data_IF_987037880908
#
_entry.id   IF_987037880908
#
_cell.length_a   1.000
_cell.length_b   1.000
_cell.length_c   1.000
_cell.angle_alpha   90.00
_cell.angle_beta   90.00
_cell.angle_gamma   90.00
#
_symmetry.space_group_name_H-M   'P 1'
#
loop_
_entity.id
_entity.type
_entity.pdbx_description
1 polymer ?
#
# COMPACT_ATOMS: atom_id res chain seq x y z
N UNK A 1 -19.76 42.45 -18.70
CA UNK A 1 -19.68 41.36 -17.37
C UNK A 1 -18.75 40.82 -17.88
N UNK A 2 -17.37 40.26 -17.32
CA UNK A 2 -16.18 39.37 -17.78
C UNK A 2 -16.93 37.90 -17.20
N UNK A 3 -17.25 36.59 -18.21
CA UNK A 3 -17.89 35.97 -17.80
C UNK A 3 -16.96 34.66 -16.64
N UNK A 4 -16.88 34.36 -16.03
CA UNK A 4 -16.05 33.38 -15.03
C UNK A 4 -15.01 32.44 -15.91
N UNK A 5 -15.42 31.81 -16.78
CA UNK A 5 -14.78 31.04 -18.05
C UNK A 5 -13.55 31.52 -18.37
N UNK A 6 -13.90 32.73 -18.25
CA UNK A 6 -12.59 33.80 -19.17
C UNK A 6 -10.70 34.01 -18.45
N UNK A 7 -11.22 33.36 -16.81
CA UNK A 7 -10.58 33.21 -16.16
C UNK A 7 -9.51 31.56 -15.45
N UNK A 8 -10.39 30.96 -16.48
CA UNK A 8 -9.59 29.53 -16.75
C UNK A 8 -8.71 29.51 -18.08
N UNK A 9 -8.24 28.52 -18.26
CA UNK A 9 -7.45 28.13 -19.52
C UNK A 9 -8.43 27.31 -20.69
N UNK A 10 -8.63 27.71 -21.29
CA UNK A 10 -9.39 27.50 -22.34
C UNK A 10 -9.83 25.89 -23.05
N UNK A 11 -8.67 25.45 -22.96
CA UNK A 11 -8.22 24.00 -22.62
C UNK A 11 -9.07 22.85 -21.56
N UNK A 12 -9.28 23.40 -20.15
CA UNK A 12 -9.58 22.79 -19.48
C UNK A 12 -11.54 23.01 -19.31
N UNK A 13 -11.91 21.70 -18.97
CA UNK A 13 -13.47 21.97 -18.79
C UNK A 13 -13.54 21.98 -17.26
N UNK A 14 -13.98 23.54 -17.12
CA UNK A 14 -14.53 24.06 -15.79
C UNK A 14 -15.54 22.90 -15.08
N UNK A 15 -16.75 22.45 -16.12
CA UNK A 15 -17.19 21.64 -15.87
C UNK A 15 -17.13 19.99 -14.90
N UNK A 16 -15.95 19.51 -15.31
CA UNK A 16 -15.70 18.50 -14.73
C UNK A 16 -16.40 17.81 -13.56
N UNK A 17 -17.00 17.03 -13.44
CA UNK A 17 -17.03 16.27 -12.01
C UNK A 17 -15.67 15.62 -11.63
N UNK A 18 -15.25 16.82 -10.35
CA UNK A 18 -14.06 16.30 -9.66
C UNK A 18 -14.60 15.81 -8.37
N UNK A 19 -13.63 14.19 -8.60
CA UNK A 19 -14.30 13.28 -6.91
C UNK A 19 -13.41 14.07 -5.72
N UNK A 20 -14.09 13.77 -4.97
CA UNK A 20 -14.41 14.45 -3.46
C UNK A 20 -13.16 13.66 -2.98
N UNK A 21 -12.99 12.36 -3.38
CA UNK A 21 -11.49 11.35 -2.36
C UNK A 21 -10.64 10.97 -3.69
N UNK A 22 -9.37 11.04 -3.17
CA UNK A 22 -8.69 10.50 -3.68
C UNK A 22 -8.92 9.19 -3.80
N UNK A 23 -8.82 7.91 -4.76
CA UNK A 23 -8.68 6.36 -4.73
C UNK A 23 -7.38 6.54 -5.05
N UNK A 24 -6.72 4.88 -4.42
CA UNK A 24 -5.91 4.81 -4.34
C UNK A 24 -5.52 3.48 -5.67
N UNK A 25 -6.75 2.85 -6.40
CA UNK A 25 -6.63 1.89 -7.36
C UNK A 25 -6.39 2.90 -8.44
N UNK A 26 -4.78 1.93 -8.62
CA UNK A 26 -4.56 2.45 -9.62
C UNK A 26 -5.13 2.18 -11.15
N UNK A 27 -6.48 1.08 -11.09
CA UNK A 27 -6.67 0.39 -12.69
C UNK A 27 -7.66 1.35 -13.73
N UNK A 28 -7.40 2.33 -13.49
CA UNK A 28 -7.62 3.75 -14.07
C UNK A 28 -6.69 4.83 -14.61
N UNK A 29 -6.06 4.62 -15.46
CA UNK A 29 -5.28 5.38 -16.03
C UNK A 29 -5.23 6.51 -16.68
N UNK A 30 -6.34 6.83 -17.09
CA UNK A 30 -7.15 8.15 -17.79
C UNK A 30 -7.42 8.75 -16.65
N UNK A 31 -7.61 8.38 -15.29
CA UNK A 31 -8.28 9.67 -13.90
C UNK A 31 -6.90 9.79 -14.00
N UNK A 32 -5.65 8.93 -13.79
CA UNK A 32 -4.21 9.13 -12.92
C UNK A 32 -3.65 9.84 -14.02
N UNK A 33 -3.87 10.16 -15.01
CA UNK A 33 -3.54 11.32 -15.99
C UNK A 33 -4.20 12.39 -15.64
N UNK A 34 -5.16 12.37 -15.64
CA UNK A 34 -5.87 14.06 -15.16
C UNK A 34 -5.44 14.21 -13.93
N UNK A 35 -5.49 13.70 -12.49
CA UNK A 35 -5.36 14.16 -11.63
C UNK A 35 -4.16 14.26 -11.89
N UNK A 36 -2.76 13.70 -12.34
CA UNK A 36 -1.23 14.43 -12.29
C UNK A 36 -1.42 15.17 -12.90
N UNK A 37 -1.60 15.79 -14.43
CA UNK A 37 -2.03 16.55 -15.20
C UNK A 37 -2.08 18.56 -14.26
N UNK A 38 -2.96 17.87 -13.21
CA UNK A 38 -3.70 19.05 -12.23
C UNK A 38 -2.73 19.55 -11.53
N UNK A 39 -1.72 18.48 -10.65
CA UNK A 39 -1.39 18.36 -9.70
C UNK A 39 -0.50 20.01 -9.38
N UNK A 40 -0.23 21.08 -9.08
CA UNK A 40 -0.04 21.61 -8.57
C UNK A 40 1.12 21.43 -7.46
N UNK A 41 2.65 21.63 -7.14
CA UNK A 41 3.51 21.67 -6.79
C UNK A 41 3.73 22.91 -6.50
N UNK A 42 3.67 23.63 -5.61
CA UNK A 42 4.26 24.80 -5.16
C UNK A 42 5.90 24.75 -4.15
N UNK A 43 6.30 25.81 -4.27
CA UNK A 43 7.89 26.22 -4.08
C UNK A 43 8.11 25.31 -2.96
N UNK A 44 6.97 25.42 -1.47
CA UNK A 44 7.11 24.80 -0.37
C UNK A 44 7.26 23.12 -0.61
N UNK A 45 6.29 22.82 -1.38
CA UNK A 45 5.52 21.49 -1.27
C UNK A 45 7.18 20.66 -1.88
N UNK A 46 7.57 21.73 -3.09
CA UNK A 46 8.75 20.96 -3.70
C UNK A 46 10.22 20.96 -2.48
N UNK A 47 10.29 22.34 -2.09
CA UNK A 47 11.19 22.47 -1.11
C UNK A 47 11.11 20.73 0.37
N UNK A 48 9.91 20.57 1.08
CA UNK A 48 10.39 19.36 1.69
C UNK A 48 9.81 18.55 0.79
N UNK A 49 9.45 18.02 -0.51
CA UNK A 49 9.73 16.83 -0.67
C UNK A 49 11.71 16.58 -0.83
N UNK A 50 11.99 17.64 -1.67
CA UNK A 50 13.34 17.50 -1.57
C UNK A 50 14.23 17.11 -0.18
N UNK A 51 13.71 17.83 0.56
CA UNK A 51 14.79 17.44 2.24
C UNK A 51 14.18 15.96 2.52
N UNK A 52 13.14 15.74 2.16
CA UNK A 52 12.27 14.03 2.24
C UNK A 52 13.54 13.41 1.69
N UNK A 53 13.49 13.30 0.10
CA UNK A 53 14.27 12.59 -0.65
C UNK A 53 15.65 12.44 -0.11
N UNK A 54 16.15 13.61 0.08
CA UNK A 54 17.49 13.83 1.06
C UNK A 54 17.87 12.86 1.92
N UNK A 55 16.90 13.16 2.90
CA UNK A 55 16.76 12.04 3.86
C UNK A 55 16.74 10.56 3.92
N UNK A 56 16.01 10.50 2.94
CA UNK A 56 15.34 8.90 2.28
C UNK A 56 16.87 8.14 1.80
N UNK A 57 17.60 8.55 1.30
CA UNK A 57 19.01 8.71 0.75
C UNK A 57 19.75 8.74 1.68
N UNK A 58 20.14 9.24 2.52
CA UNK A 58 21.05 8.86 3.95
C UNK A 58 20.79 7.53 4.32
N UNK A 59 19.25 7.94 4.78
CA UNK A 59 18.94 6.81 5.84
C UNK A 59 19.07 5.10 4.94
N UNK A 60 18.92 5.16 3.76
CA UNK A 60 18.86 3.79 2.85
C UNK A 60 20.51 3.69 2.24
N UNK A 61 21.58 4.86 2.30
CA UNK A 61 22.99 4.68 2.24
C UNK A 61 23.70 4.18 3.32
N UNK A 62 23.49 4.51 4.55
CA UNK A 62 23.93 4.29 5.60
C UNK A 62 23.74 3.00 6.02
N UNK A 63 23.24 1.96 5.13
CA UNK A 63 22.97 0.15 5.58
C UNK A 63 22.70 -0.21 6.86
N UNK A 64 22.15 1.13 7.68
CA UNK A 64 21.75 0.76 9.32
C UNK A 64 20.32 0.10 8.58
N UNK A 65 19.66 -0.35 9.64
CA UNK A 65 18.62 -1.65 9.63
C UNK A 65 17.23 -0.45 9.93
N UNK A 66 17.37 0.60 10.06
CA UNK A 66 16.35 1.32 10.37
C UNK A 66 14.94 1.44 9.07
N UNK A 67 14.07 1.31 9.64
CA UNK A 67 12.76 1.70 9.10
C UNK A 67 12.67 3.05 8.72
N UNK A 68 11.96 3.68 7.83
CA UNK A 68 11.74 4.73 7.46
C UNK A 68 10.34 5.04 7.57
N UNK A 69 9.77 5.77 9.12
CA UNK A 69 8.54 6.48 8.68
C UNK A 69 8.76 7.84 8.45
N UNK A 70 7.70 7.68 7.70
CA UNK A 70 7.33 9.24 7.33
C UNK A 70 5.81 9.77 7.21
N UNK A 71 5.91 11.02 7.96
CA UNK A 71 4.57 11.67 8.68
C UNK A 71 4.12 12.97 7.81
N UNK A 72 2.89 12.57 7.09
CA UNK A 72 2.55 13.81 6.46
C UNK A 72 1.23 14.20 6.93
N UNK A 73 1.57 15.49 7.32
CA UNK A 73 0.35 16.63 8.41
C UNK A 73 -0.17 17.82 7.41
N UNK A 74 -0.92 18.20 7.63
CA UNK A 74 -1.68 19.85 6.95
C UNK A 74 -3.24 19.36 7.47
N UNK A 75 -3.51 20.76 6.89
CA UNK A 75 -5.22 20.90 6.41
C UNK A 75 -5.70 19.99 5.77
N UNK A 76 -7.28 19.56 5.88
CA UNK A 76 -8.47 19.08 4.93
C UNK A 76 -7.77 19.94 3.96
N UNK A 77 -7.94 19.43 2.90
CA UNK A 77 -7.90 19.61 1.25
C UNK A 77 -5.78 20.29 1.05
N UNK A 78 -5.43 20.32 1.83
CA UNK A 78 -3.76 20.60 1.49
C UNK A 78 -3.46 19.91 0.62
N UNK A 79 -3.78 18.65 0.00
CA UNK A 79 -2.86 17.93 -1.01
C UNK A 79 -2.20 16.57 -0.45
N UNK A 80 -2.28 16.68 0.83
CA UNK A 80 -1.58 15.31 1.17
C UNK A 80 -1.90 14.02 0.93
N UNK A 81 -3.14 13.27 0.56
CA UNK A 81 -3.17 12.22 0.00
C UNK A 81 -2.39 12.53 -1.48
N UNK A 82 -3.22 13.53 -2.18
CA UNK A 82 -2.53 13.56 -3.37
C UNK A 82 -0.62 13.45 -3.42
N UNK A 83 0.01 14.37 -2.59
CA UNK A 83 0.91 13.93 -1.97
C UNK A 83 2.25 12.77 -2.47
N UNK A 84 1.28 11.85 -1.23
CA UNK A 84 1.85 10.76 -0.63
C UNK A 84 1.19 9.59 -1.61
N UNK A 85 -0.05 9.74 -2.26
CA UNK A 85 -0.42 8.84 -3.85
C UNK A 85 0.84 9.09 -4.82
N UNK A 86 1.16 10.27 -5.00
CA UNK A 86 2.35 10.59 -6.50
C UNK A 86 3.40 9.87 -5.93
N UNK A 87 3.99 10.26 -4.71
CA UNK A 87 5.18 10.33 -4.17
C UNK A 87 5.35 8.70 -4.34
N UNK A 88 4.38 7.74 -3.60
CA UNK A 88 4.82 5.94 -3.87
C UNK A 88 4.64 6.29 -4.79
N UNK A 89 3.43 6.04 -6.37
CA UNK A 89 3.75 5.79 -7.25
C UNK A 89 5.07 6.24 -8.14
N UNK A 90 5.75 7.20 -7.83
CA UNK A 90 6.90 7.11 -8.74
C UNK A 90 8.24 6.51 -8.18
N UNK A 91 7.81 5.54 -7.29
CA UNK A 91 8.43 4.07 -7.03
C UNK A 91 7.99 3.04 -7.77
N UNK A 92 6.86 2.64 -8.01
CA UNK A 92 6.00 1.78 -8.29
C UNK A 92 7.10 1.86 -10.43
N UNK A 93 7.56 1.07 -10.76
CA UNK A 93 8.03 0.83 -12.04
C UNK A 93 6.79 0.13 -12.67
N UNK A 94 5.64 -0.05 -12.14
CA UNK A 94 4.59 -0.66 -13.05
C UNK A 94 3.56 0.22 -13.11
N UNK A 95 3.67 1.27 -12.55
CA UNK A 95 2.57 1.92 -12.42
C UNK A 95 3.08 3.22 -13.96
N UNK A 96 2.31 3.25 -15.14
CA UNK A 96 2.93 4.12 -16.55
C UNK A 96 1.29 4.54 -16.78
N UNK A 97 1.55 5.86 -17.25
CA UNK A 97 0.18 6.70 -18.19
C UNK A 97 0.80 6.97 -19.68
N UNK A 98 0.00 6.54 -20.56
CA UNK A 98 0.99 6.93 -22.13
C UNK A 98 1.97 6.00 -22.53
N UNK A 99 2.13 4.56 -21.84
CA UNK A 99 3.62 3.78 -22.10
C UNK A 99 4.91 4.28 -21.23
N UNK A 100 4.69 5.41 -20.26
CA UNK A 100 5.72 6.04 -19.75
C UNK A 100 5.37 5.92 -18.28
N UNK A 101 6.39 5.74 -17.77
CA UNK A 101 6.69 5.56 -15.90
C UNK A 101 5.89 6.87 -15.54
N UNK A 102 5.34 6.65 -13.98
CA UNK A 102 4.44 7.31 -13.08
C UNK A 102 5.14 8.68 -12.84
N UNK A 103 7.07 7.78 -12.69
CA UNK A 103 8.06 8.79 -12.28
C UNK A 103 7.95 9.80 -13.17
N UNK A 104 7.82 9.99 -14.60
CA UNK A 104 8.48 10.79 -15.52
C UNK A 104 7.17 12.26 -15.43
N UNK A 105 5.94 11.72 -15.00
CA UNK A 105 4.55 12.55 -15.20
C UNK A 105 4.43 13.08 -13.96
N UNK A 106 5.14 12.82 -13.02
CA UNK A 106 5.71 13.52 -11.26
C UNK A 106 6.88 14.60 -11.60
N UNK A 107 7.82 14.05 -12.31
CA UNK A 107 8.73 15.20 -12.45
C UNK A 107 8.36 16.10 -13.45
N UNK A 108 7.82 16.26 -13.97
CA UNK A 108 7.15 16.82 -15.03
C UNK A 108 6.43 18.17 -14.22
N UNK A 109 6.26 18.06 -13.05
CA UNK A 109 5.44 18.90 -12.23
C UNK A 109 6.26 19.55 -11.18
N UNK A 110 7.33 18.69 -11.31
CA UNK A 110 8.78 19.72 -10.35
C UNK A 110 9.18 20.87 -11.23
N UNK A 111 9.78 22.14 -10.43
CA UNK A 111 10.67 23.05 -10.95
C UNK A 111 12.09 23.06 -11.24
N UNK A 112 12.64 21.99 -9.69
CA UNK A 112 13.76 21.83 -9.04
C UNK A 112 14.55 20.96 -10.02
N UNK A 113 15.49 21.08 -11.00
CA UNK A 113 16.52 20.08 -11.22
C UNK A 113 17.13 19.21 -10.26
N UNK A 114 17.25 19.80 -9.36
CA UNK A 114 17.69 18.98 -7.79
C UNK A 114 16.74 18.15 -7.78
N UNK A 115 15.28 18.24 -7.31
CA UNK A 115 14.74 17.46 -6.78
C UNK A 115 14.31 15.93 -7.84
N UNK A 116 14.16 16.57 -9.08
CA UNK A 116 14.08 15.85 -10.55
C UNK A 116 15.26 14.30 -10.60
N UNK A 117 16.30 15.14 -10.27
CA UNK A 117 17.93 14.31 -10.46
C UNK A 117 17.55 13.36 -8.86
N UNK A 118 17.62 13.88 -8.63
CA UNK A 118 17.54 13.23 -6.83
C UNK A 118 16.39 12.27 -6.91
N UNK A 119 14.94 12.09 -7.45
CA UNK A 119 13.87 11.34 -7.02
C UNK A 119 13.99 10.41 -8.03
N UNK A 120 14.79 10.62 -9.45
CA UNK A 120 15.21 9.49 -10.40
C UNK A 120 16.21 8.58 -9.81
N UNK A 121 17.11 9.26 -9.16
CA UNK A 121 18.15 8.42 -8.70
C UNK A 121 18.01 7.70 -7.61
N UNK A 122 17.12 7.87 -6.70
CA UNK A 122 16.31 7.35 -5.77
C UNK A 122 15.41 5.97 -6.17
N UNK A 123 14.09 6.27 -7.18
CA UNK A 123 13.46 5.29 -7.73
C UNK A 123 14.66 4.53 -8.38
N UNK A 124 15.34 4.63 -9.13
CA UNK A 124 16.37 3.65 -9.94
C UNK A 124 16.81 2.39 -8.96
N UNK A 125 17.48 3.11 -7.91
CA UNK A 125 18.58 2.69 -6.72
C UNK A 125 18.00 1.43 -5.63
N UNK A 126 16.30 1.99 -5.27
CA UNK A 126 15.38 1.53 -4.49
C UNK A 126 14.45 1.29 -5.47
N UNK A 127 14.21 0.40 -5.84
CA UNK A 127 12.63 -0.16 -6.53
C UNK A 127 11.91 -0.99 -5.82
N UNK A 128 10.66 -0.14 -5.49
CA UNK A 128 10.07 -0.60 -3.97
C UNK A 128 9.01 -1.40 -4.85
N UNK A 129 7.99 -2.01 -3.96
CA UNK A 129 6.85 -2.37 -4.01
C UNK A 129 5.65 -1.56 -3.21
N UNK A 130 4.79 -0.59 -3.94
CA UNK A 130 4.07 0.35 -3.17
C UNK A 130 2.83 -0.69 -2.88
N UNK A 131 2.33 -0.38 -1.47
CA UNK A 131 1.01 -0.68 -1.30
C UNK A 131 0.50 0.15 -0.57
N UNK A 132 -0.72 0.65 -1.78
CA UNK A 132 -1.13 1.89 -0.84
C UNK A 132 -3.00 1.35 0.06
N UNK A 133 -2.88 1.72 1.12
CA UNK A 133 -3.73 1.52 1.86
C UNK A 133 -4.74 3.08 2.17
N UNK A 134 -5.96 2.60 1.56
CA UNK A 134 -7.15 3.97 2.44
C UNK A 134 -8.16 2.94 3.48
N UNK A 135 -7.70 3.05 4.50
CA UNK A 135 -8.51 3.22 5.88
C UNK A 135 -9.91 3.86 6.17
N UNK A 136 -9.95 5.26 5.27
CA UNK A 136 -11.22 5.45 5.37
C UNK A 136 -12.14 5.01 4.69
N UNK A 137 -12.35 4.23 3.93
CA UNK A 137 -13.00 3.75 2.76
C UNK A 137 -13.54 2.54 3.50
N UNK A 138 -12.70 1.76 4.57
CA UNK A 138 -13.25 0.52 5.45
C UNK A 138 -14.54 0.56 6.36
N UNK A 139 -14.55 2.08 6.90
CA UNK A 139 -15.41 2.54 7.78
C UNK A 139 -15.24 2.07 8.82
N UNK A 140 -13.56 2.00 9.27
CA UNK A 140 -13.46 1.64 10.50
C UNK A 140 -13.63 2.70 11.70
N UNK A 141 -14.71 3.65 12.11
CA UNK A 141 -14.57 4.41 12.82
C UNK A 141 -14.98 4.13 14.39
N UNK A 142 -13.60 4.40 15.16
CA UNK A 142 -13.70 3.47 16.64
C UNK A 142 -12.96 2.45 16.43
N UNK A 143 -12.53 1.57 15.44
CA UNK A 143 -11.82 0.71 15.51
C UNK A 143 -10.32 0.47 16.32
N UNK A 144 -10.30 -0.87 17.46
CA UNK A 144 -8.91 -0.69 18.20
C UNK A 144 -7.56 -0.65 17.05
N UNK A 145 -6.19 -0.96 18.04
CA UNK A 145 -5.24 -1.05 16.70
C UNK A 145 -5.36 -2.48 16.77
N UNK A 146 -5.87 -3.08 17.27
CA UNK A 146 -5.98 -4.87 17.11
C UNK A 146 -6.81 -4.95 15.51
N UNK A 147 -7.72 -4.46 15.18
CA UNK A 147 -8.40 -4.22 13.96
C UNK A 147 -7.78 -3.42 12.78
N UNK A 148 -6.99 -2.38 12.94
CA UNK A 148 -6.27 -1.79 12.29
C UNK A 148 -5.13 -2.79 11.54
N UNK A 149 -4.69 -3.42 12.44
CA UNK A 149 -3.65 -4.26 12.11
C UNK A 149 -4.00 -5.63 11.21
N UNK A 150 -5.29 -5.79 11.80
CA UNK A 150 -5.82 -6.87 10.95
C UNK A 150 -6.70 -6.26 9.34
N UNK A 151 -7.01 -5.11 9.27
CA UNK A 151 -7.47 -4.74 8.29
C UNK A 151 -5.94 -4.33 7.61
N UNK A 152 -4.93 -3.83 7.74
CA UNK A 152 -3.45 -3.90 6.96
C UNK A 152 -3.61 -5.23 5.81
N UNK A 153 -3.49 -6.07 7.11
CA UNK A 153 -2.97 -7.43 6.80
C UNK A 153 -3.64 -7.79 5.56
N UNK A 154 -5.57 -7.67 5.54
CA UNK A 154 -6.79 -8.17 4.65
C UNK A 154 -5.96 -7.63 3.32
N UNK A 155 -5.51 -5.94 3.73
CA UNK A 155 -5.22 -5.06 2.35
C UNK A 155 -4.25 -5.49 1.38
N UNK A 156 -2.91 -5.95 2.52
CA UNK A 156 -1.71 -6.60 2.07
C UNK A 156 -1.87 -8.13 1.50
N UNK A 157 -2.60 -9.18 1.53
CA UNK A 157 -3.26 -10.39 1.16
C UNK A 157 -3.81 -10.02 -0.48
N UNK A 158 -4.83 -8.83 -0.36
CA UNK A 158 -5.91 -8.20 -1.63
C UNK A 158 -4.52 -8.19 -3.05
N UNK A 159 -3.60 -7.01 -2.25
CA UNK A 159 -2.17 -6.76 -2.96
C UNK A 159 -1.54 -8.09 -3.55
N UNK A 160 -1.43 -9.00 -2.95
CA UNK A 160 -0.99 -10.47 -3.09
C UNK A 160 -1.55 -10.66 -4.12
N UNK A 161 -2.77 -10.63 -4.61
CA UNK A 161 -4.12 -11.65 -4.99
C UNK A 161 -4.09 -12.68 -4.14
N UNK A 162 -4.40 -12.89 -3.01
CA UNK A 162 -4.29 -14.18 -2.43
C UNK A 162 -6.35 -13.53 -1.99
N UNK A 163 -6.98 -15.11 -1.54
CA UNK A 163 -8.73 -14.54 -1.12
C UNK A 163 -8.73 -13.65 -0.24
N UNK A 164 -9.97 -12.89 0.21
CA UNK A 164 -10.32 -11.96 1.62
C UNK A 164 -10.99 -13.07 2.81
N UNK A 165 -10.79 -14.55 2.39
CA UNK A 165 -10.86 -15.29 2.89
C UNK A 165 -9.38 -15.85 4.03
N UNK A 166 -9.34 -15.31 5.27
CA UNK A 166 -7.81 -15.66 6.04
C UNK A 166 -7.62 -17.12 5.76
N UNK A 167 -8.39 -18.39 6.03
CA UNK A 167 -8.19 -19.57 5.78
C UNK A 167 -7.59 -20.11 4.82
N UNK A 168 -8.79 -19.54 3.44
CA UNK A 168 -8.16 -19.69 1.96
C UNK A 168 -7.28 -18.83 1.44
N UNK A 169 -6.67 -17.84 2.32
CA UNK A 169 -5.09 -17.14 1.91
C UNK A 169 -4.18 -17.82 2.39
N UNK A 170 -4.35 -18.73 3.80
CA UNK A 170 -3.21 -19.52 4.47
C UNK A 170 -3.29 -20.77 3.60
N UNK A 171 -4.12 -21.66 2.74
CA UNK A 171 -3.99 -22.41 2.33
C UNK A 171 -3.26 -22.27 0.71
N UNK A 172 -3.82 -20.81 0.28
CA UNK A 172 -2.83 -20.54 -1.62
C UNK A 172 -1.81 -20.68 -1.10
N UNK A 173 -1.49 -19.40 0.45
CA UNK A 173 0.21 -19.29 0.92
C UNK A 173 1.14 -20.61 0.92
N UNK A 174 0.14 -22.07 1.21
CA UNK A 174 0.87 -22.83 1.73
C UNK A 174 1.27 -23.80 0.38
N UNK A 175 0.30 -23.33 -0.42
CA UNK A 175 0.26 -24.50 -2.04
C UNK A 175 0.88 -23.51 -2.41
N UNK A 176 1.63 -22.21 -2.88
CA UNK A 176 2.79 -21.47 -3.40
C UNK A 176 3.91 -22.10 -2.96
N UNK A 177 3.94 -21.81 -1.71
CA UNK A 177 5.56 -22.17 -0.88
C UNK A 177 5.59 -24.02 -0.96
N UNK A 178 5.11 -24.36 -1.44
CA UNK A 178 4.95 -25.99 -1.66
C UNK A 178 5.05 -26.40 -3.27
N UNK A 179 4.74 -25.26 -4.33
CA UNK A 179 4.93 -25.32 -5.41
C UNK A 179 3.54 -26.14 -6.05
N UNK A 180 2.51 -26.32 -5.17
CA UNK A 180 0.75 -26.96 -5.40
C UNK A 180 0.18 -26.00 -6.20
N UNK A 181 0.16 -24.72 -6.19
CA UNK A 181 -0.82 -23.76 -6.38
C UNK A 181 -1.59 -24.39 -7.52
N UNK A 182 -0.69 -24.45 -8.62
CA UNK A 182 -1.08 -24.97 -10.19
C UNK A 182 -1.88 -26.25 -9.99
N UNK A 183 -1.54 -27.09 -9.04
CA UNK A 183 -2.60 -28.11 -8.79
C UNK A 183 -3.55 -27.72 -7.97
N UNK A 184 -3.86 -27.11 -7.31
CA UNK A 184 -4.91 -26.54 -6.74
C UNK A 184 -5.91 -25.67 -7.45
N UNK A 185 -5.95 -24.74 -8.48
CA UNK A 185 -5.98 -23.99 -9.73
C UNK A 185 -6.49 -25.08 -10.48
N UNK A 186 -5.91 -26.32 -11.16
CA UNK A 186 -6.24 -27.57 -12.00
C UNK A 186 -7.69 -28.29 -11.30
N UNK A 187 -7.67 -28.43 -9.67
CA UNK A 187 -8.37 -29.32 -9.36
C UNK A 187 -9.67 -28.28 -9.48
N UNK A 188 -9.69 -26.79 -8.89
CA UNK A 188 -10.68 -26.18 -9.01
C UNK A 188 -11.73 -26.08 -10.37
N UNK A 189 -10.63 -26.12 -11.40
CA UNK A 189 -10.91 -25.77 -12.79
C UNK A 189 -11.79 -27.42 -13.35
N UNK A 190 -11.53 -28.15 -12.85
CA UNK A 190 -12.08 -29.43 -13.32
C UNK A 190 -13.58 -29.91 -12.46
N UNK A 191 -13.52 -28.87 -10.92
CA UNK A 191 -14.83 -29.25 -10.51
C UNK A 191 -15.84 -28.22 -11.14
N UNK A 192 -15.27 -27.18 -11.33
CA UNK A 192 -16.41 -25.62 -11.46
C UNK A 192 -16.50 -25.40 -12.62
N UNK A 193 -15.23 -26.17 -13.98
CA UNK A 193 -15.46 -25.47 -15.43
C UNK A 193 -14.92 -23.95 -15.35
N UNK A 194 -14.61 -23.33 -13.68
CA UNK A 194 -14.26 -21.70 -14.17
C UNK A 194 -12.85 -21.65 -13.87
N UNK A 195 -12.05 -20.51 -13.45
CA UNK A 195 -10.85 -19.96 -13.11
C UNK A 195 -10.85 -19.82 -11.80
N UNK A 196 -10.14 -19.95 -10.64
CA UNK A 196 -9.68 -20.11 -9.32
C UNK A 196 -9.52 -18.25 -9.24
N UNK A 197 -9.23 -17.70 -9.93
CA UNK A 197 -9.36 -15.64 -8.97
C UNK A 197 -10.04 -15.28 -9.44
N UNK A 198 -11.19 -15.51 -10.10
CA UNK A 198 -12.32 -14.77 -10.26
C UNK A 198 -13.28 -15.21 -9.35
N UNK A 199 -13.44 -16.26 -8.20
CA UNK A 199 -14.18 -16.49 -7.46
C UNK A 199 -12.89 -16.73 -6.04
N UNK A 200 -12.17 -16.66 -5.72
CA UNK A 200 -11.40 -16.70 -4.96
C UNK A 200 -12.35 -15.67 -3.74
N UNK A 201 -12.91 -14.73 -4.19
CA UNK A 201 -13.85 -14.01 -2.81
C UNK A 201 -15.37 -14.36 -2.98
N UNK A 202 -15.92 -15.65 -3.50
CA UNK A 202 -17.42 -15.47 -3.32
C UNK A 202 -17.18 -16.81 -2.43
N UNK A 203 -17.91 -16.20 -1.09
CA UNK A 203 -18.33 -16.85 -0.15
C UNK A 203 -18.93 -18.47 -0.73
N UNK A 204 -20.01 -18.77 -1.56
CA UNK A 204 -20.69 -20.00 -1.74
C UNK A 204 -19.64 -20.66 -2.46
N UNK A 205 -18.87 -20.11 -3.04
CA UNK A 205 -17.51 -21.27 -3.69
C UNK A 205 -16.71 -21.34 -2.92
N UNK A 206 -16.12 -20.74 -1.51
CA UNK A 206 -15.27 -20.84 -0.96
C UNK A 206 -15.65 -22.02 -0.25
N UNK A 207 -16.88 -21.59 0.52
CA UNK A 207 -17.20 -23.02 1.32
C UNK A 207 -17.88 -24.10 0.94
N UNK A 208 -18.25 -24.22 -0.15
CA UNK A 208 -18.66 -25.27 -1.18
C UNK A 208 -17.43 -26.16 -1.86
N UNK A 209 -16.49 -25.92 -2.61
CA UNK A 209 -15.58 -26.26 -3.10
C UNK A 209 -13.97 -26.07 -2.65
N UNK A 210 -13.27 -25.48 -1.92
CA UNK A 210 -12.59 -25.04 -1.40
C UNK A 210 -12.19 -26.30 -0.27
N UNK A 211 -12.78 -26.47 0.59
CA UNK A 211 -13.32 -27.94 1.36
C UNK A 211 -12.71 -29.21 0.94
N UNK A 212 -13.37 -29.42 -0.40
CA UNK A 212 -13.22 -30.59 -0.84
C UNK A 212 -11.47 -31.07 -1.38
N UNK A 213 -11.46 -29.35 -1.89
CA UNK A 213 -10.18 -29.60 -2.82
C UNK A 213 -8.68 -29.18 -1.54
N UNK A 214 -9.18 -28.84 -0.28
CA UNK A 214 -8.15 -28.93 1.01
C UNK A 214 -7.93 -30.46 1.37
N UNK A 215 -8.97 -31.05 1.34
CA UNK A 215 -9.50 -32.39 2.22
C UNK A 215 -8.10 -33.45 0.58
N UNK A 216 -8.45 -33.26 -0.51
CA UNK A 216 -7.62 -34.23 -1.68
C UNK A 216 -6.16 -33.34 -1.73
N UNK A 217 -6.03 -32.26 -0.84
CA UNK A 217 -4.39 -32.02 -1.26
C UNK A 217 -3.59 -32.33 -0.02
N UNK A 218 -4.75 -32.17 0.87
CA UNK A 218 -3.52 -32.46 2.42
C UNK A 218 -4.73 -33.73 3.08
N UNK A 219 -4.67 -34.59 2.49
CA UNK A 219 -5.83 -35.92 3.52
C UNK A 219 -5.22 -36.10 5.00
N UNK A 220 -4.11 -35.71 5.39
CA UNK A 220 -3.12 -36.00 6.40
C UNK A 220 -3.59 -34.88 7.31
N UNK A 221 -3.94 -33.82 6.63
CA UNK A 221 -3.92 -32.05 7.35
C UNK A 221 -5.70 -32.57 7.60
N UNK A 222 -6.25 -32.32 6.61
CA UNK A 222 -7.83 -32.47 6.65
C UNK A 222 -8.03 -33.81 6.63
N UNK A 223 -8.53 -34.34 7.34
CA UNK A 223 -9.03 -35.76 7.46
C UNK A 223 -10.59 -36.14 6.69
N UNK A 224 -10.90 -34.54 6.98
CA UNK A 224 -12.48 -34.57 6.37
C UNK A 224 -12.93 -33.31 5.90
N UNK A 225 -13.84 -33.17 4.40
CA UNK A 225 -14.19 -31.75 4.00
C UNK A 225 -14.66 -30.88 5.04
N UNK A 226 -14.66 -31.19 5.96
CA UNK A 226 -15.21 -30.28 7.44
C UNK A 226 -14.18 -30.19 8.26
N UNK A 227 -13.12 -30.52 8.18
CA UNK A 227 -12.15 -30.43 9.03
C UNK A 227 -11.58 -28.91 8.55
N UNK A 228 -11.45 -28.20 7.53
CA UNK A 228 -10.85 -27.33 6.89
C UNK A 228 -12.29 -26.15 7.33
N UNK A 229 -13.28 -26.43 7.22
CA UNK A 229 -14.34 -25.45 7.91
C UNK A 229 -14.14 -25.43 9.11
N UNK A 230 -14.09 -26.57 9.88
CA UNK A 230 -13.86 -26.10 11.32
C UNK A 230 -12.48 -25.58 12.04
N UNK A 231 -11.72 -24.94 10.93
CA UNK A 231 -10.17 -25.32 11.57
C UNK A 231 -10.07 -23.18 12.01
N UNK A 232 -9.82 -22.98 13.24
CA UNK A 232 -9.60 -21.51 13.28
C UNK A 232 -8.70 -20.99 12.35
N UNK A 233 -9.71 -19.44 12.25
CA UNK A 233 -9.26 -18.69 11.35
C UNK A 233 -7.97 -17.42 12.16
N UNK A 234 -7.65 -18.08 13.27
CA UNK A 234 -6.90 -16.78 14.30
C UNK A 234 -5.35 -17.25 13.34
N UNK A 235 -4.72 -16.96 12.63
CA UNK A 235 -3.51 -17.79 11.80
C UNK A 235 -2.51 -16.61 12.88
N UNK A 236 -2.64 -15.84 12.93
CA UNK A 236 -1.30 -14.61 13.91
C UNK A 236 -1.82 -14.28 15.25
N UNK A 237 -1.60 -14.30 15.78
CA UNK A 237 -1.87 -13.72 17.40
C UNK A 237 -0.72 -12.33 18.03
N UNK A 238 0.74 -12.55 17.78
CA UNK A 238 1.62 -11.37 17.97
C UNK A 238 1.49 -10.84 16.79
N UNK A 239 1.55 -9.33 16.94
CA UNK A 239 1.80 -8.39 16.26
C UNK A 239 2.79 -8.12 15.11
N UNK A 240 4.02 -8.12 15.99
CA UNK A 240 5.58 -8.34 15.13
C UNK A 240 5.25 -9.40 14.26
N UNK A 241 4.97 -10.76 14.49
CA UNK A 241 4.79 -11.80 13.71
C UNK A 241 4.19 -11.51 12.63
N UNK A 242 2.83 -10.36 12.72
CA UNK A 242 1.87 -10.54 11.69
C UNK A 242 2.54 -9.35 10.79
N UNK A 243 3.23 -8.41 11.25
CA UNK A 243 4.30 -7.36 10.32
C UNK A 243 5.06 -8.30 9.39
N UNK A 244 6.25 -8.72 10.38
CA UNK A 244 6.76 -9.66 9.06
C UNK A 244 6.25 -10.75 7.88
N UNK A 245 5.36 -11.16 8.46
CA UNK A 245 4.36 -12.24 7.51
C UNK A 245 3.85 -10.88 6.07
N UNK A 246 3.74 -9.58 6.80
CA UNK A 246 3.00 -8.47 5.65
C UNK A 246 4.11 -8.38 4.61
N UNK A 247 5.53 -8.12 5.19
CA UNK A 247 6.76 -7.94 4.69
C UNK A 247 6.73 -9.29 3.73
N UNK A 248 6.69 -10.34 4.54
CA UNK A 248 7.45 -11.69 3.34
C UNK A 248 6.46 -11.57 2.33
N UNK A 249 5.10 -11.48 2.38
CA UNK A 249 3.90 -11.69 1.20
C UNK A 249 4.00 -10.74 0.30
N UNK A 250 4.52 -9.62 0.72
CA UNK A 250 4.76 -8.83 -0.51
C UNK A 250 5.72 -8.98 -1.54
N UNK A 251 6.74 -9.08 -0.84
CA UNK A 251 8.14 -9.25 -1.05
C UNK A 251 8.10 -10.64 -2.09
N UNK A 252 7.65 -11.82 -1.57
CA UNK A 252 6.87 -13.15 -2.79
C UNK A 252 6.36 -12.59 -3.56
N UNK A 253 5.17 -11.64 -3.54
CA UNK A 253 4.47 -11.14 -4.61
C UNK A 253 4.84 -10.48 -5.22
N UNK A 254 5.68 -9.42 -4.95
CA UNK A 254 6.48 -8.30 -5.79
C UNK A 254 7.77 -8.34 -6.41
N UNK A 255 8.31 -9.50 -5.81
CA UNK A 255 10.20 -9.98 -6.36
C UNK A 255 10.98 -8.60 -5.61
N UNK A 256 10.69 -7.81 -5.06
CA UNK A 256 10.91 -6.44 -4.72
C UNK A 256 11.71 -6.72 -3.61
N UNK A 257 12.57 -5.89 -2.91
CA UNK A 257 13.69 -6.44 -1.85
C UNK A 257 12.58 -4.91 -0.59
N UNK A 258 12.32 -3.91 -1.93
CA UNK A 258 12.12 -2.84 -1.02
C UNK A 258 10.36 -2.44 -0.79
N UNK A 259 10.08 -1.93 0.21
CA UNK A 259 8.30 -2.17 -0.02
C UNK A 259 8.42 -0.42 0.76
N UNK A 260 7.11 0.28 0.05
CA UNK A 260 6.53 1.72 0.87
C UNK A 260 5.25 1.20 0.47
N UNK A 261 4.72 1.38 2.17
CA UNK A 261 3.44 1.32 2.85
C UNK A 261 2.84 2.89 2.50
N UNK A 262 1.91 3.15 1.79
CA UNK A 262 1.16 4.56 1.76
C UNK A 262 0.00 4.14 2.98
N UNK A 263 -0.53 5.01 4.02
CA UNK A 263 -1.58 5.03 4.25
C UNK A 263 -2.09 6.31 4.88
N UNK A 264 -3.60 5.88 4.08
CA UNK A 264 -4.08 7.30 4.42
C UNK A 264 -5.48 7.47 5.57
N UNK A 265 -5.22 8.08 6.04
CA UNK A 265 -6.25 7.88 7.08
C UNK A 265 -6.81 9.54 7.70
N UNK A 266 -8.05 9.53 7.95
CA UNK A 266 -9.17 11.07 8.50
C UNK A 266 -9.27 10.94 9.95
N UNK A 267 -8.09 10.01 10.92
CA UNK A 267 -8.55 10.13 12.26
C UNK A 267 -6.84 10.11 12.64
N UNK A 268 -7.42 10.09 14.64
CA UNK A 268 -6.51 9.76 15.80
C UNK A 268 -5.45 8.65 15.76
N UNK A 269 -6.50 7.91 15.60
CA UNK A 269 -5.70 6.42 15.28
C UNK A 269 -5.19 5.77 15.40
N UNK A 270 -4.54 6.09 13.33
CA UNK A 270 -2.82 5.87 13.09
C UNK A 270 -1.88 6.69 13.73
N UNK A 271 -2.61 8.15 14.28
CA UNK A 271 -1.04 8.54 15.06
C UNK A 271 -0.64 8.03 16.24
N UNK A 272 -1.38 7.25 16.65
CA UNK A 272 -1.48 6.32 17.73
C UNK A 272 -0.50 5.33 17.40
N UNK A 273 -1.07 4.50 16.40
CA UNK A 273 -0.50 3.19 15.73
C UNK A 273 0.81 3.00 14.99
N UNK A 274 1.14 4.46 14.25
CA UNK A 274 2.34 5.10 13.73
C UNK A 274 3.42 5.17 14.93
N UNK A 275 3.07 5.68 15.47
CA UNK A 275 3.78 6.32 17.18
C UNK A 275 4.11 5.10 17.58
N UNK A 276 3.22 3.91 17.93
CA UNK A 276 3.44 3.23 18.87
C UNK A 276 3.95 2.22 17.89
N UNK A 277 4.04 2.24 16.41
CA UNK A 277 4.69 0.69 16.27
C UNK A 277 6.56 1.29 15.55
N UNK A 278 6.24 2.57 15.54
CA UNK A 278 7.77 3.50 15.36
C UNK A 278 8.38 2.71 16.62
N UNK A 279 7.47 3.38 17.59
CA UNK A 279 8.25 3.13 18.61
C UNK A 279 8.59 1.79 19.03
N UNK A 280 7.67 0.27 18.69
CA UNK A 280 7.87 -0.72 19.11
C UNK A 280 9.33 -1.19 18.22
N UNK A 281 9.50 -0.70 16.95
CA UNK A 281 10.48 -1.24 16.43
C UNK A 281 11.74 -0.92 16.54
N UNK A 282 11.43 0.48 16.97
CA UNK A 282 12.79 1.11 18.04
C UNK A 282 13.10 0.44 19.30
N UNK A 283 11.90 -0.05 19.77
CA UNK A 283 12.41 -0.52 21.15
C UNK A 283 12.81 -1.94 21.88
N UNK A 284 13.20 -2.64 20.22
CA UNK A 284 13.16 -4.30 20.33
C UNK A 284 14.21 -4.37 18.94
N UNK A 285 15.24 -3.90 19.23
CA UNK A 285 16.15 -4.10 18.14
C UNK A 285 16.97 -5.48 17.95
N UNK A 286 16.73 -6.35 18.84
CA UNK A 286 17.10 -7.32 18.79
C UNK A 286 16.12 -8.74 18.74
N UNK A 287 15.04 -8.22 18.01
CA UNK A 287 14.32 -9.35 17.69
C UNK A 287 14.26 -9.63 15.94
N UNK A 288 14.76 -8.49 15.61
CA UNK A 288 14.77 -8.07 14.22
C UNK A 288 15.94 -8.35 13.15
N UNK A 289 16.80 -9.14 13.59
CA UNK A 289 18.22 -9.63 12.90
C UNK A 289 18.11 -9.86 11.72
N UNK A 290 17.03 -10.10 10.42
CA UNK A 290 17.01 -10.34 9.33
C UNK A 290 15.89 -9.68 8.57
N UNK A 291 15.29 -9.23 9.08
CA UNK A 291 14.33 -9.23 7.67
C UNK A 291 13.38 -8.06 7.68
N UNK A 292 13.21 -7.15 8.32
CA UNK A 292 12.39 -5.47 8.52
C UNK A 292 12.87 -4.33 7.16
N UNK A 293 14.39 -4.95 7.84
CA UNK A 293 15.38 -3.54 6.35
C UNK A 293 14.38 -3.95 4.88
N UNK A 294 14.51 -2.62 4.53
CA UNK A 294 14.01 -1.92 3.71
C UNK A 294 12.36 -1.81 3.27
N UNK A 295 11.90 -1.53 4.95
CA UNK A 295 10.18 -1.20 4.56
C UNK A 295 9.90 0.55 5.35
N UNK A 296 9.21 0.94 4.59
CA UNK A 296 9.44 2.17 4.94
C UNK A 296 7.61 2.86 4.58
N UNK A 297 7.17 3.22 5.81
CA UNK A 297 5.55 3.59 5.74
C UNK A 297 5.19 5.02 5.76
N UNK A 298 4.47 5.88 5.03
CA UNK A 298 4.21 6.98 4.67
C UNK A 298 2.20 7.10 5.30
N UNK A 299 2.69 7.74 6.61
CA UNK A 299 1.15 8.36 7.24
C UNK A 299 0.62 9.70 7.58
N UNK A 300 -0.65 9.25 7.38
CA UNK A 300 -1.65 11.17 7.30
C UNK A 300 -2.18 11.65 8.08
N UNK A 301 -1.90 12.78 8.75
CA UNK A 301 -2.81 12.97 9.41
C UNK A 301 -3.59 14.79 9.26
N UNK A 302 -4.76 14.69 9.76
CA UNK A 302 -5.24 16.41 10.15
C UNK A 302 -5.00 17.17 11.25
N UNK A 303 -3.64 17.38 11.25
CA UNK A 303 -3.42 18.47 12.30
C UNK A 303 -3.66 19.73 11.93
N UNK A 304 -4.28 20.39 13.24
CA UNK A 304 -4.59 21.95 12.93
C UNK A 304 -2.61 22.38 12.86
N UNK A 305 -2.40 23.07 11.71
CA UNK A 305 -0.85 23.96 11.93
C UNK A 305 -1.25 24.98 11.36
N UNK A 306 -0.76 26.75 11.96
CA UNK A 306 -0.87 27.82 11.68
C UNK A 306 -0.41 28.41 10.77
N UNK A 307 0.91 27.48 10.14
CA UNK A 307 1.98 28.51 9.27
C UNK A 307 1.73 27.72 7.89
N UNK A 308 2.36 26.31 7.69
CA UNK A 308 2.18 25.78 6.40
C UNK A 308 1.11 24.99 6.02
N UNK A 309 0.58 25.09 4.74
CA UNK A 309 -0.10 23.94 4.40
C UNK A 309 0.02 22.29 4.26
N UNK A 310 1.45 22.01 4.45
CA UNK A 310 2.16 20.55 4.50
C UNK A 310 3.12 20.30 5.43
N UNK A 311 2.91 19.69 6.10
CA UNK A 311 4.10 19.10 6.66
C UNK A 311 4.66 17.55 7.01
N UNK A 312 6.18 17.40 6.67
CA UNK A 312 6.64 16.36 6.19
C UNK A 312 7.57 16.09 7.47
N UNK A 313 7.26 14.89 8.15
CA UNK A 313 8.27 14.92 9.42
C UNK A 313 8.65 12.72 9.06
N UNK A 314 9.87 12.95 8.75
CA UNK A 314 10.62 11.80 8.81
C UNK A 314 11.06 11.54 10.34
N UNK A 315 10.51 10.17 10.73
CA UNK A 315 11.49 9.71 11.88
C UNK A 315 12.52 8.62 11.53
N UNK A 316 13.75 9.16 11.30
CA UNK A 316 14.85 8.33 11.41
C UNK A 316 15.60 7.70 12.76
N UNK A 317 15.57 6.78 12.91
CA UNK A 317 16.06 5.83 13.95
C UNK A 317 17.40 5.13 13.67
#
# INVERSE_FOLDING_TARGET
>A
MTQIRTLFDAGKDIQRTIEKVITYQASQEQRLKAEISEYIVTESIEQQLEQLLEKMQAAMQAGSSHEIGVWVSGFYGSGKSSFTKYLGLAFDEHVTIDGKPFLRHLQDRLHRPTTRALLSKLAASFPAAVVMLDLASEQIAGASLAEVSTVLYYKVLQHAGYSRNLKVAALERRLRKEGRYAEFEQGFRDETGENWPDYRNDELVVDSVVPRLAHQLYPNLFRTEQAFTTTSSDIIYLMDDRVQEMIDIVREASGKEHIIFVVDEQGDLLRRFFVWHVACLALFPEHGKGSIKNAMIFGLSNQRCTTCPIHIFAVLE
#
